data_IF_160987427121
#
_entry.id   IF_160987427121
#
_cell.length_a   1.000
_cell.length_b   1.000
_cell.length_c   1.000
_cell.angle_alpha   90.00
_cell.angle_beta   90.00
_cell.angle_gamma   90.00
#
_symmetry.space_group_name_H-M   'P 1'
#
loop_
_entity.id
_entity.type
_entity.pdbx_description
1 polymer ?
#
# COMPACT_ATOMS: atom_id res chain seq x y z
N UNK A 1 -16.54 -9.15 -14.62
CA UNK A 1 -15.55 -10.04 -14.03
C UNK A 1 -15.47 -10.17 -13.19
N UNK A 2 -15.16 -12.07 -12.19
CA UNK A 2 -15.10 -12.09 -10.80
C UNK A 2 -14.04 -11.42 -10.20
N UNK A 3 -14.11 -11.73 -9.01
CA UNK A 3 -12.64 -11.11 -8.24
C UNK A 3 -11.97 -11.73 -8.10
N UNK A 4 -11.98 -13.62 -8.29
CA UNK A 4 -11.25 -14.58 -8.10
C UNK A 4 -10.45 -14.74 -9.83
N UNK A 5 -11.17 -14.00 -10.45
CA UNK A 5 -10.62 -13.92 -12.28
C UNK A 5 -9.17 -12.85 -12.56
N UNK A 6 -9.53 -11.74 -11.05
CA UNK A 6 -8.54 -10.75 -11.50
C UNK A 6 -7.86 -10.88 -10.54
N UNK A 7 -7.79 -11.69 -9.40
CA UNK A 7 -6.66 -12.27 -8.49
C UNK A 7 -6.00 -13.47 -9.34
N UNK A 8 -6.52 -13.95 -10.05
CA UNK A 8 -5.47 -14.69 -10.80
C UNK A 8 -4.80 -14.48 -11.86
N UNK A 9 -5.58 -13.08 -12.09
CA UNK A 9 -5.01 -12.64 -13.68
C UNK A 9 -3.60 -12.07 -13.23
N UNK A 10 -4.19 -10.87 -11.65
CA UNK A 10 -2.50 -10.33 -11.01
C UNK A 10 -1.69 -11.20 -10.87
N UNK A 11 -1.63 -12.33 -10.55
CA UNK A 11 -0.68 -13.59 -10.08
C UNK A 11 0.20 -13.82 -11.22
N UNK A 12 -0.53 -13.68 -12.64
CA UNK A 12 -0.24 -14.22 -13.79
C UNK A 12 1.14 -12.97 -14.13
N UNK A 13 0.55 -11.62 -14.01
CA UNK A 13 1.74 -10.36 -13.65
C UNK A 13 2.62 -10.72 -13.33
N UNK A 14 2.74 -11.58 -11.55
CA UNK A 14 4.12 -11.28 -11.19
C UNK A 14 3.23 -10.39 -9.80
N UNK A 15 1.86 -10.04 -9.84
CA UNK A 15 1.71 -9.28 -8.80
C UNK A 15 0.81 -10.38 -7.58
N UNK A 16 1.53 -10.45 -6.51
CA UNK A 16 0.91 -11.19 -5.14
C UNK A 16 -0.45 -10.54 -4.57
N UNK A 17 -1.13 -11.36 -5.17
CA UNK A 17 -3.08 -11.06 -4.90
C UNK A 17 -3.42 -12.14 -4.40
N UNK A 18 -4.26 -11.38 -2.97
CA UNK A 18 -4.18 -12.44 -1.94
C UNK A 18 -5.58 -12.37 -1.78
N UNK A 19 -7.12 -12.82 -2.24
CA UNK A 19 -8.51 -13.03 -2.24
C UNK A 19 -9.07 -12.79 -0.82
N UNK A 20 -9.14 -11.78 -0.18
CA UNK A 20 -9.79 -11.98 0.68
C UNK A 20 -11.45 -11.89 1.08
N UNK A 21 -12.12 -13.19 1.83
CA UNK A 21 -13.40 -13.43 1.76
C UNK A 21 -13.94 -12.06 2.70
N UNK A 22 -13.73 -11.52 3.49
CA UNK A 22 -14.32 -10.69 4.16
C UNK A 22 -13.80 -9.51 5.07
N UNK A 23 -14.19 -8.24 4.59
CA UNK A 23 -14.88 -7.64 3.31
C UNK A 23 -14.37 -8.30 2.11
N UNK A 24 -15.10 -8.80 0.98
CA UNK A 24 -14.32 -9.40 -0.07
C UNK A 24 -14.09 -8.29 -0.87
N UNK A 25 -12.47 -8.91 -0.71
CA UNK A 25 -11.75 -7.61 -1.82
C UNK A 25 -9.93 -8.41 -1.97
N UNK A 26 -9.42 -7.90 -2.97
CA UNK A 26 -8.44 -8.20 -3.17
C UNK A 26 -7.13 -7.20 -2.25
N UNK A 27 -6.14 -7.86 -2.01
CA UNK A 27 -5.21 -7.41 -1.28
C UNK A 27 -4.07 -7.97 -2.32
N UNK A 28 -3.39 -6.68 -2.94
CA UNK A 28 -2.21 -6.80 -3.59
C UNK A 28 -1.06 -6.48 -3.35
N UNK A 29 0.01 -7.11 -2.83
CA UNK A 29 1.16 -7.23 -1.63
C UNK A 29 1.80 -7.70 -1.35
N UNK A 30 2.59 -7.77 -0.63
CA UNK A 30 3.80 -8.47 0.17
C UNK A 30 2.92 -7.96 1.91
N UNK A 31 2.73 -9.57 2.51
CA UNK A 31 2.44 -9.47 3.96
C UNK A 31 4.15 -8.70 4.55
N UNK A 32 3.38 -7.57 5.57
CA UNK A 32 5.05 -6.77 5.75
C UNK A 32 5.85 -5.92 5.23
N UNK A 33 4.92 -5.59 4.23
CA UNK A 33 5.72 -4.36 2.84
C UNK A 33 5.39 -3.26 3.54
N UNK A 34 3.91 -3.27 4.36
CA UNK A 34 3.27 -1.44 4.51
C UNK A 34 3.01 -0.93 2.91
N UNK A 35 2.73 -1.25 1.84
CA UNK A 35 2.69 -0.44 0.63
C UNK A 35 1.40 -1.79 -0.49
N UNK A 36 0.43 -2.04 0.40
CA UNK A 36 -0.50 -2.57 -0.66
C UNK A 36 -1.52 -2.02 -1.06
N UNK A 37 -2.25 -2.72 -2.20
CA UNK A 37 -3.29 -1.68 -2.62
C UNK A 37 -4.55 -3.02 -2.65
N UNK A 38 -5.64 -2.12 -2.72
CA UNK A 38 -6.75 -3.25 -1.96
C UNK A 38 -7.97 -2.81 -3.16
N UNK A 39 -8.23 -3.78 -3.74
CA UNK A 39 -9.25 -3.50 -5.14
C UNK A 39 -10.97 -4.49 -4.54
N UNK A 40 -11.57 -3.39 -4.82
CA UNK A 40 -12.79 -3.38 -3.73
C UNK A 40 -13.88 -3.51 -5.02
N UNK A 41 -14.60 -4.94 -5.39
CA UNK A 41 -16.38 -4.42 -6.52
C UNK A 41 -17.34 -4.13 -6.13
N UNK A 42 -17.73 -2.47 -6.47
CA UNK A 42 -18.93 -2.36 -6.36
C UNK A 42 -20.17 -3.34 -6.53
N UNK A 43 -20.78 -3.88 -5.64
CA UNK A 43 -21.82 -5.16 -5.84
C UNK A 43 -23.17 -4.57 -6.97
N UNK A 44 -23.09 -3.05 -6.66
CA UNK A 44 -24.45 -2.43 -7.45
C UNK A 44 -23.93 -2.25 -8.95
N UNK A 45 -22.66 -1.88 -9.80
CA UNK A 45 -21.95 -0.89 -10.76
C UNK A 45 -21.29 -2.06 -11.15
N UNK A 46 -21.08 -3.30 -10.71
CA UNK A 46 -19.58 -3.94 -10.92
C UNK A 46 -18.48 -3.25 -11.95
N UNK A 47 -18.63 -1.83 -10.77
CA UNK A 47 -17.39 -1.23 -11.18
C UNK A 47 -15.88 -1.36 -9.94
N UNK A 48 -14.49 -1.76 -10.13
CA UNK A 48 -13.47 -1.88 -9.41
C UNK A 48 -13.07 -0.73 -8.72
N UNK A 49 -12.57 -0.79 -7.60
CA UNK A 49 -12.66 0.11 -6.70
C UNK A 49 -11.05 -0.19 -6.01
N UNK A 50 -9.88 0.56 -7.11
CA UNK A 50 -8.64 0.14 -6.56
C UNK A 50 -8.00 1.62 -5.29
N UNK A 51 -7.52 0.99 -4.32
CA UNK A 51 -7.62 1.70 -2.75
C UNK A 51 -6.33 1.77 -2.41
N UNK A 52 -5.69 2.51 -1.92
CA UNK A 52 -4.59 2.16 -0.84
C UNK A 52 -4.71 3.06 0.14
N UNK A 53 -4.28 3.18 1.99
CA UNK A 53 -4.34 3.86 2.74
C UNK A 53 -3.32 4.80 3.08
N UNK A 54 -3.40 5.91 2.06
CA UNK A 54 -1.82 6.90 2.18
C UNK A 54 -2.48 7.09 3.87
N UNK A 55 -3.11 7.76 4.52
CA UNK A 55 -3.51 8.36 5.30
C UNK A 55 -2.47 8.26 6.63
N UNK A 56 -2.64 6.75 7.10
CA UNK A 56 -1.73 6.09 7.97
C UNK A 56 -0.09 5.99 7.51
N UNK A 57 0.14 6.19 6.73
CA UNK A 57 1.65 6.32 6.27
C UNK A 57 1.97 8.34 6.28
N UNK A 58 0.97 8.83 5.87
CA UNK A 58 0.74 10.16 6.04
C UNK A 58 1.34 10.53 7.45
N UNK A 59 0.49 10.13 8.08
CA UNK A 59 0.35 10.32 9.84
C UNK A 59 1.61 9.64 10.51
N UNK A 60 1.95 8.48 9.86
CA UNK A 60 3.31 7.43 10.36
C UNK A 60 4.34 8.66 10.07
N UNK A 61 4.56 9.20 9.51
CA UNK A 61 5.47 10.03 8.60
C UNK A 61 5.90 11.07 9.54
N UNK A 62 5.09 11.90 9.56
CA UNK A 62 4.94 13.20 10.31
C UNK A 62 5.26 12.93 11.85
N UNK A 63 4.74 11.47 12.41
CA UNK A 63 5.18 11.29 13.46
C UNK A 63 6.72 11.07 13.34
N UNK A 64 7.12 10.11 12.95
CA UNK A 64 8.74 9.52 12.76
C UNK A 64 9.17 11.02 12.48
N UNK A 65 8.81 12.00 12.00
CA UNK A 65 9.98 13.09 11.43
C UNK A 65 9.53 14.28 12.64
N UNK A 66 8.85 14.20 13.62
CA UNK A 66 8.57 14.66 15.09
C UNK A 66 9.42 14.12 15.86
N UNK A 67 9.51 12.93 16.12
CA UNK A 67 10.39 12.06 16.88
C UNK A 67 12.00 12.42 16.50
N UNK A 68 12.22 12.19 15.40
CA UNK A 68 13.67 12.63 15.34
C UNK A 68 13.84 13.68 15.65
N UNK A 69 13.49 14.61 14.92
CA UNK A 69 13.28 16.44 15.48
C UNK A 69 13.75 16.25 17.10
N UNK A 70 12.84 15.81 17.96
CA UNK A 70 13.06 15.55 19.51
C UNK A 70 14.28 14.95 19.81
N UNK A 71 14.88 13.81 19.09
CA UNK A 71 15.78 13.18 19.66
C UNK A 71 16.80 13.44 18.89
N UNK A 72 16.81 14.15 17.84
CA UNK A 72 18.10 15.08 17.51
C UNK A 72 19.00 16.25 18.43
N UNK A 73 20.04 15.54 18.59
CA UNK A 73 21.33 15.91 20.20
C UNK A 73 21.18 15.36 21.31
N UNK A 74 20.00 14.74 21.05
CA UNK A 74 20.00 13.87 22.46
C UNK A 74 20.46 12.54 22.61
N UNK A 75 20.07 11.41 21.35
CA UNK A 75 20.41 10.23 21.33
C UNK A 75 21.00 10.59 19.58
N UNK A 76 21.65 10.25 19.33
CA UNK A 76 21.96 10.17 18.25
C UNK A 76 21.70 8.76 17.08
N UNK A 77 21.81 7.56 18.23
CA UNK A 77 21.33 6.55 17.97
C UNK A 77 19.62 6.32 17.33
N UNK A 78 19.16 6.47 18.48
CA UNK A 78 17.68 6.36 18.08
C UNK A 78 17.21 7.37 16.91
N UNK A 79 17.57 8.72 16.96
CA UNK A 79 17.44 9.35 16.23
C UNK A 79 17.80 8.90 14.54
N UNK A 80 19.17 8.60 14.53
CA UNK A 80 19.23 7.86 13.12
C UNK A 80 18.45 6.53 13.04
N UNK A 81 18.02 5.88 13.72
CA UNK A 81 17.14 4.75 13.64
C UNK A 81 15.70 5.19 13.07
N UNK A 82 14.93 6.44 13.67
CA UNK A 82 13.85 6.75 13.63
C UNK A 82 14.10 7.48 12.00
N UNK A 83 15.25 8.13 11.86
CA UNK A 83 15.48 8.90 10.65
C UNK A 83 15.65 7.70 9.44
N UNK A 84 16.18 6.33 9.69
CA UNK A 84 16.16 5.62 8.45
C UNK A 84 14.66 4.89 8.54
N UNK A 85 14.20 4.72 9.30
CA UNK A 85 12.64 4.07 9.47
C UNK A 85 11.47 5.14 9.03
N UNK A 86 11.67 6.55 9.30
CA UNK A 86 10.71 7.48 8.02
C UNK A 86 11.35 7.71 6.84
N UNK A 87 11.89 7.52 6.19
CA UNK A 87 12.84 7.44 5.07
C UNK A 87 11.92 6.21 4.30
N UNK A 88 12.13 5.11 4.94
CA UNK A 88 11.45 3.52 4.58
C UNK A 88 9.79 3.89 3.97
N UNK A 89 9.18 4.40 5.71
CA UNK A 89 7.91 4.38 5.24
C UNK A 89 7.20 5.68 4.42
N UNK A 90 7.98 6.74 4.15
CA UNK A 90 8.00 7.76 2.70
C UNK A 90 8.15 6.88 1.83
N UNK A 91 9.49 6.38 1.14
CA UNK A 91 9.51 5.25 0.42
C UNK A 91 8.55 4.58 -0.43
N UNK A 92 7.18 4.16 1.06
CA UNK A 92 6.44 2.77 0.65
C UNK A 92 5.29 3.51 0.68
N UNK A 93 5.34 5.59 0.65
CA UNK A 93 4.03 5.95 -0.09
C UNK A 93 4.32 6.01 -1.18
N UNK A 94 5.13 6.17 -1.72
CA UNK A 94 5.33 6.55 -3.11
C UNK A 94 5.22 5.26 -4.52
N UNK A 95 5.87 3.98 -3.30
CA UNK A 95 5.81 2.58 -4.22
C UNK A 95 4.26 2.67 -4.04
N UNK A 96 3.50 2.37 -3.28
CA UNK A 96 2.48 2.12 -3.37
C UNK A 96 1.06 3.31 -4.31
N UNK A 97 1.88 4.37 -4.10
CA UNK A 97 1.08 5.28 -5.22
C UNK A 97 0.82 4.69 -6.64
N UNK A 98 2.39 4.28 -6.93
CA UNK A 98 2.95 3.85 -8.36
C UNK A 98 2.17 2.55 -8.35
N UNK A 99 2.23 1.65 -7.78
CA UNK A 99 1.49 0.61 -7.62
C UNK A 99 -0.18 0.34 -7.54
N UNK A 100 -0.69 1.69 -7.68
CA UNK A 100 -1.88 1.72 -7.72
C UNK A 100 -2.48 2.20 -9.10
N UNK A 101 -1.23 2.98 -9.74
CA UNK A 101 -1.68 3.58 -11.20
C UNK A 101 -1.13 2.34 -11.85
N UNK A 102 -0.22 1.14 -11.49
CA UNK A 102 -0.04 0.17 -12.64
C UNK A 102 -1.26 -1.17 -12.54
N UNK A 103 -1.90 -0.83 -11.24
CA UNK A 103 -2.72 -1.66 -11.07
C UNK A 103 -4.35 -1.21 -12.03
N UNK A 104 -4.63 0.00 -12.19
CA UNK A 104 -5.09 0.37 -12.57
C UNK A 104 -5.18 0.83 -13.95
N UNK A 105 -3.80 0.41 -14.67
CA UNK A 105 -3.84 0.22 -15.76
C UNK A 105 -4.34 -0.75 -16.82
N UNK A 106 -3.49 -1.91 -15.44
CA UNK A 106 -3.53 -2.83 -16.55
C UNK A 106 -5.53 -3.70 -15.55
N UNK A 107 -6.37 -3.15 -14.69
CA UNK A 107 -7.54 -3.30 -14.89
C UNK A 107 -8.22 -2.72 -16.02
N UNK A 108 -7.79 -1.56 -17.03
CA UNK A 108 -8.05 -0.08 -18.08
C UNK A 108 -8.32 -1.06 -19.55
N UNK A 109 -6.99 -1.59 -19.05
CA UNK A 109 -6.65 -2.91 -20.43
C UNK A 109 -7.35 -3.62 -20.40
N UNK A 110 -8.68 -4.66 -19.61
CA UNK A 110 -9.16 -5.18 -19.78
C UNK A 110 -10.93 -5.01 -19.65
#
# INVERSE_FOLDING_TARGET
MQLEQIAVLLEEKGYPAKLKTFPRRIYVGSIGSFYGVTIVQNEQTGALKVSYQPLILIFGSCLLIYSFIISYGNDDMLSALIGITAASVIANFFKSRAKKYEIEAILADL
#
